data_IF_561666689162
#
_entry.id   IF_561666689162
#
_cell.length_a   1.000
_cell.length_b   1.000
_cell.length_c   1.000
_cell.angle_alpha   90.00
_cell.angle_beta   90.00
_cell.angle_gamma   90.00
#
_symmetry.space_group_name_H-M   'P 1'
#
loop_
_entity.id
_entity.type
_entity.pdbx_description
1 polymer ?
#
# COMPACT_ATOMS: atom_id res chain seq x y z
N UNK A 1 49.79 43.94 -13.62
CA UNK A 1 49.57 44.01 -11.72
C UNK A 1 48.08 43.65 -12.54
N UNK A 2 47.51 42.12 -12.67
CA UNK A 2 46.36 42.25 -12.11
C UNK A 2 45.87 41.17 -11.86
N UNK A 3 45.23 40.59 -10.44
CA UNK A 3 45.21 39.94 -10.08
C UNK A 3 44.13 38.71 -10.15
N UNK A 4 44.29 37.45 -9.26
CA UNK A 4 43.22 36.54 -10.14
C UNK A 4 42.13 36.62 -10.14
N UNK A 5 40.93 36.27 -10.35
CA UNK A 5 39.99 35.56 -10.25
C UNK A 5 39.26 34.44 -9.53
N UNK A 6 39.75 35.07 -8.04
CA UNK A 6 38.86 33.51 -7.35
C UNK A 6 37.58 33.87 -7.57
N UNK A 7 36.41 32.85 -8.11
CA UNK A 7 35.34 32.69 -8.17
C UNK A 7 35.09 31.06 -8.17
N UNK A 8 35.81 30.60 -6.27
CA UNK A 8 35.44 29.28 -5.74
C UNK A 8 33.66 29.66 -4.81
N UNK A 9 32.68 29.57 -5.81
CA UNK A 9 31.34 29.66 -5.67
C UNK A 9 31.01 28.87 -4.60
N UNK A 10 30.89 28.94 -3.83
CA UNK A 10 30.39 28.56 -2.16
C UNK A 10 29.16 27.55 -2.42
N UNK A 11 29.91 25.84 -2.35
CA UNK A 11 28.42 25.27 -2.53
C UNK A 11 27.59 26.06 -1.47
N UNK A 12 25.95 25.82 -1.42
CA UNK A 12 25.42 26.53 -1.09
C UNK A 12 25.11 25.86 -0.12
N UNK A 13 25.07 26.61 1.50
CA UNK A 13 24.46 25.73 2.32
C UNK A 13 23.19 25.11 2.09
N UNK A 14 22.19 26.04 1.85
CA UNK A 14 20.82 25.56 1.78
C UNK A 14 20.66 23.99 0.71
N UNK A 15 21.66 24.02 -0.31
CA UNK A 15 21.66 22.91 -0.67
C UNK A 15 22.28 21.30 -0.30
N UNK A 16 23.54 22.03 0.54
CA UNK A 16 23.97 20.97 1.46
C UNK A 16 22.76 20.43 2.42
N UNK A 17 21.77 21.54 3.12
CA UNK A 17 20.71 21.51 4.01
C UNK A 17 19.76 20.45 3.11
N UNK A 18 19.72 20.14 2.23
CA UNK A 18 18.79 19.34 1.19
C UNK A 18 18.99 18.33 1.44
N UNK A 19 20.20 18.31 0.80
CA UNK A 19 21.21 17.02 0.34
C UNK A 19 21.51 15.90 1.83
N UNK A 20 21.47 16.96 2.84
CA UNK A 20 21.83 16.15 3.95
C UNK A 20 20.22 15.27 4.51
N UNK A 21 19.18 15.82 4.34
CA UNK A 21 17.93 15.07 4.50
C UNK A 21 17.54 14.78 3.46
N UNK A 22 17.98 14.39 1.73
CA UNK A 22 17.48 13.23 1.03
C UNK A 22 18.14 11.93 0.97
N UNK A 23 17.49 11.04 1.64
CA UNK A 23 17.96 9.85 1.48
C UNK A 23 17.67 8.83 0.10
N UNK A 24 18.80 9.12 -0.75
CA UNK A 24 18.90 8.40 -2.24
C UNK A 24 18.22 6.85 -2.28
N UNK A 25 19.01 6.57 -1.18
CA UNK A 25 18.48 4.68 -1.17
C UNK A 25 17.78 4.62 -1.02
N UNK A 26 17.02 5.49 0.43
CA UNK A 26 15.10 4.90 0.60
C UNK A 26 14.49 5.43 -0.77
N UNK A 27 14.63 6.38 -1.64
CA UNK A 27 14.24 6.75 -3.16
C UNK A 27 14.12 5.80 -3.80
N UNK A 28 15.13 5.34 -3.98
CA UNK A 28 15.32 4.02 -5.31
C UNK A 28 14.19 3.35 -4.61
N UNK A 29 14.06 2.51 -3.19
CA UNK A 29 13.75 1.67 -2.77
C UNK A 29 12.52 1.97 -2.73
N UNK A 30 11.47 2.88 -2.80
CA UNK A 30 10.47 3.16 -3.08
C UNK A 30 9.87 3.68 -4.38
N UNK A 31 10.69 3.58 -5.13
CA UNK A 31 10.64 4.03 -6.95
C UNK A 31 10.77 2.65 -6.95
N UNK A 32 11.43 1.53 -6.73
CA UNK A 32 11.41 0.34 -7.54
C UNK A 32 10.44 -0.19 -8.84
N UNK A 33 11.02 -0.64 -9.62
CA UNK A 33 9.82 -0.78 -10.81
C UNK A 33 10.75 -2.29 -11.34
N UNK A 34 9.81 -3.40 -11.98
CA UNK A 34 10.23 -4.04 -12.44
C UNK A 34 9.29 -5.09 -12.93
N UNK A 35 8.93 -5.96 -13.65
CA UNK A 35 8.33 -7.10 -14.52
C UNK A 35 7.70 -8.05 -13.18
N UNK A 36 6.26 -8.37 -13.93
CA UNK A 36 5.70 -9.54 -13.18
C UNK A 36 6.68 -10.48 -12.31
N UNK A 37 7.29 -11.18 -13.25
CA UNK A 37 8.27 -12.09 -12.56
C UNK A 37 8.99 -11.68 -11.24
N UNK A 38 9.61 -10.62 -11.32
CA UNK A 38 10.27 -9.89 -10.37
C UNK A 38 9.59 -9.81 -9.43
N UNK A 39 8.40 -9.18 -9.18
CA UNK A 39 7.35 -9.41 -8.41
C UNK A 39 7.38 -10.49 -7.56
N UNK A 40 6.57 -11.63 -8.50
CA UNK A 40 6.72 -13.05 -7.81
C UNK A 40 7.75 -13.81 -7.03
N UNK A 41 9.13 -13.01 -8.01
CA UNK A 41 10.22 -13.70 -6.99
C UNK A 41 10.46 -12.75 -5.54
N UNK A 42 10.26 -11.46 -5.18
CA UNK A 42 9.49 -10.86 -4.10
C UNK A 42 8.87 -11.60 -3.09
N UNK A 43 7.77 -11.97 -3.61
CA UNK A 43 6.54 -12.64 -3.00
C UNK A 43 7.08 -14.13 -2.70
N UNK A 44 7.97 -14.47 -3.37
CA UNK A 44 8.76 -16.10 -2.73
C UNK A 44 9.71 -15.90 -1.70
N UNK A 45 9.86 -14.76 -2.05
CA UNK A 45 11.21 -14.29 -0.62
C UNK A 45 10.39 -13.71 0.58
N UNK A 46 9.62 -13.09 0.47
CA UNK A 46 9.06 -12.61 1.49
C UNK A 46 7.20 -12.04 1.24
N UNK A 47 6.48 -13.57 1.77
CA UNK A 47 4.81 -12.96 1.44
C UNK A 47 4.30 -12.35 2.00
N UNK A 48 5.03 -11.78 2.93
CA UNK A 48 4.34 -10.47 4.16
C UNK A 48 3.86 -8.81 2.70
N UNK A 49 4.54 -9.39 1.59
CA UNK A 49 4.01 -8.15 0.57
C UNK A 49 2.75 -8.21 0.08
N UNK A 50 2.43 -9.57 0.29
CA UNK A 50 1.29 -9.68 -0.52
C UNK A 50 -0.53 -9.86 0.72
N UNK A 51 -0.07 -8.93 2.05
CA UNK A 51 -0.83 -9.20 2.68
C UNK A 51 -2.59 -7.98 2.55
N UNK A 52 -3.57 -7.95 3.00
CA UNK A 52 -4.40 -7.58 2.88
C UNK A 52 -4.28 -5.93 3.78
N UNK A 53 -5.12 -5.07 3.73
CA UNK A 53 -5.10 -3.79 4.39
C UNK A 53 -5.26 -4.31 5.94
N UNK A 54 -6.34 -5.01 6.28
CA UNK A 54 -6.26 -4.92 7.74
C UNK A 54 -5.63 -5.92 8.57
N UNK A 55 -4.40 -6.32 8.02
CA UNK A 55 -3.06 -7.13 8.15
C UNK A 55 -2.20 -6.26 8.42
N UNK A 56 -1.89 -5.51 7.13
CA UNK A 56 -0.90 -4.35 7.27
C UNK A 56 -1.21 -2.93 8.40
N UNK A 57 -2.40 -3.08 8.44
CA UNK A 57 -2.78 -1.81 9.73
C UNK A 57 -2.53 -2.38 11.13
N UNK A 58 -3.09 -3.66 11.39
CA UNK A 58 -2.71 -4.77 12.42
C UNK A 58 -1.19 -4.53 12.56
N UNK A 59 0.07 -4.93 11.45
CA UNK A 59 1.48 -5.34 11.98
C UNK A 59 1.83 -3.63 11.70
N UNK A 60 1.39 -2.50 11.19
CA UNK A 60 1.75 -1.52 11.21
C UNK A 60 1.64 -0.59 12.84
N UNK A 61 0.97 -1.03 13.19
CA UNK A 61 0.55 -1.03 15.11
C UNK A 61 1.17 -1.34 15.82
N UNK A 62 1.59 -3.15 15.82
CA UNK A 62 2.60 -3.70 16.40
C UNK A 62 4.08 -3.45 16.33
N UNK A 63 4.31 -2.65 14.64
CA UNK A 63 5.81 -2.60 14.67
C UNK A 63 6.11 -1.67 15.24
N UNK A 64 5.55 -0.52 15.92
CA UNK A 64 5.86 0.40 16.79
C UNK A 64 6.08 0.19 18.78
N UNK A 65 6.00 -1.33 18.78
CA UNK A 65 5.69 -1.56 19.77
C UNK A 65 4.89 -1.56 20.67
N UNK A 66 4.61 -2.20 21.97
CA UNK A 66 3.50 -2.47 22.91
C UNK A 66 4.05 -2.79 23.93
N UNK A 67 3.57 -1.98 25.31
CA UNK A 67 3.40 -2.50 26.94
C UNK A 67 2.79 -2.93 27.35
N UNK A 68 2.97 -3.75 28.37
CA UNK A 68 2.39 -4.45 28.69
C UNK A 68 2.32 -4.23 30.72
N UNK A 69 0.89 -3.44 31.06
CA UNK A 69 1.12 -2.74 32.62
C UNK A 69 -0.40 -3.45 33.06
N UNK A 70 -0.65 -3.14 34.65
CA UNK A 70 -1.82 -2.67 35.07
C UNK A 70 -2.58 -1.89 35.45
N UNK A 71 -3.55 -1.35 35.23
CA UNK A 71 -3.98 -0.31 35.55
C UNK A 71 -5.60 -1.24 36.33
N UNK A 72 -5.88 -0.68 37.83
CA UNK A 72 -7.16 -1.36 38.40
C UNK A 72 -6.84 -2.99 38.27
N UNK A 73 -5.50 -3.50 38.75
CA UNK A 73 -6.01 -4.54 38.60
C UNK A 73 -6.50 -5.30 37.18
N UNK A 74 -6.55 -4.57 36.30
CA UNK A 74 -6.64 -5.43 34.74
C UNK A 74 -4.91 -5.17 34.26
N UNK A 75 -5.06 -6.67 33.32
CA UNK A 75 -3.99 -6.01 32.35
C UNK A 75 -4.65 -5.33 30.95
N UNK A 76 -3.26 -4.37 30.84
CA UNK A 76 -3.40 -3.18 29.49
C UNK A 76 -2.60 -3.10 29.23
N UNK A 77 -2.83 -3.16 27.52
CA UNK A 77 -1.90 -2.84 26.92
C UNK A 77 -1.81 -1.49 26.26
N UNK A 78 -0.37 -0.90 26.01
CA UNK A 78 -0.44 0.21 25.29
C UNK A 78 0.09 0.38 24.42
N UNK A 79 -0.11 0.74 23.30
CA UNK A 79 0.35 0.50 21.77
C UNK A 79 1.08 2.07 21.48
N UNK A 80 1.96 1.58 21.51
CA UNK A 80 3.29 3.55 20.99
C UNK A 80 2.86 3.99 20.12
N UNK A 81 2.29 3.11 19.08
CA UNK A 81 1.69 3.83 17.33
C UNK A 81 0.58 4.74 17.78
N UNK A 82 -0.44 4.92 19.13
CA UNK A 82 -1.23 5.93 19.12
C UNK A 82 -0.44 6.85 20.25
N UNK A 83 0.52 7.00 20.22
CA UNK A 83 1.32 7.95 21.19
C UNK A 83 2.33 9.26 20.15
N UNK A 84 1.93 8.85 19.11
CA UNK A 84 2.25 9.35 17.74
C UNK A 84 3.68 9.57 17.90
N UNK A 85 4.45 8.34 17.28
CA UNK A 85 5.72 8.72 17.24
C UNK A 85 6.36 9.18 15.70
N UNK A 86 5.27 9.99 15.59
CA UNK A 86 5.43 10.03 13.75
C UNK A 86 6.10 11.85 13.95
N UNK A 87 5.06 12.92 14.24
CA UNK A 87 5.12 14.08 15.19
C UNK A 87 5.49 14.40 16.27
N UNK A 88 6.57 13.42 16.66
CA UNK A 88 6.97 14.16 18.22
C UNK A 88 5.57 13.96 19.31
N UNK A 89 4.65 12.84 19.10
CA UNK A 89 3.82 12.86 20.32
C UNK A 89 2.96 14.13 19.81
N UNK A 90 2.83 14.93 18.79
CA UNK A 90 1.71 16.13 18.47
C UNK A 90 0.26 15.77 19.00
N UNK A 91 -0.64 14.42 18.52
CA UNK A 91 -1.52 13.84 18.61
C UNK A 91 -1.49 12.99 19.47
N UNK A 92 -0.54 12.80 20.10
CA UNK A 92 -0.16 11.55 21.20
C UNK A 92 -1.45 11.08 22.28
N UNK A 93 -2.23 9.86 22.14
CA UNK A 93 -3.60 9.68 22.64
C UNK A 93 -3.42 9.07 24.29
N UNK A 94 -3.56 9.69 25.41
CA UNK A 94 -3.43 9.31 26.33
C UNK A 94 -5.01 8.67 27.20
N UNK A 95 -5.29 7.66 27.85
CA UNK A 95 -6.05 7.57 29.41
C UNK A 95 -6.82 7.04 28.34
N UNK A 96 -7.33 6.33 27.17
CA UNK A 96 -8.15 5.74 26.39
C UNK A 96 -7.53 3.99 25.91
N UNK A 97 -6.58 3.42 26.83
CA UNK A 97 -5.75 2.44 26.54
C UNK A 97 -6.62 1.11 26.25
N UNK A 98 -7.61 1.03 26.89
CA UNK A 98 -8.34 -0.04 27.07
C UNK A 98 -9.49 0.05 25.80
N UNK A 99 -9.94 1.43 25.43
CA UNK A 99 -10.59 1.51 24.16
C UNK A 99 -9.67 0.78 23.24
N UNK A 100 -8.12 1.07 22.71
CA UNK A 100 -7.34 1.00 21.76
C UNK A 100 -7.05 -0.31 22.03
N UNK A 101 -7.04 -0.99 22.88
CA UNK A 101 -7.15 -2.36 22.94
C UNK A 101 -8.47 -3.69 22.31
N UNK A 102 -9.57 -2.73 22.37
CA UNK A 102 -10.79 -3.13 21.36
C UNK A 102 -10.65 -3.18 20.08
N UNK A 103 -10.06 -1.49 19.86
CA UNK A 103 -9.98 -1.30 17.96
C UNK A 103 -8.61 -2.00 17.69
N UNK A 104 -7.81 -2.64 18.45
CA UNK A 104 -6.76 -3.15 17.98
C UNK A 104 -7.11 -4.63 17.85
N UNK A 105 -7.73 -5.37 18.92
CA UNK A 105 -8.14 -6.56 18.92
C UNK A 105 -9.45 -6.69 17.53
N UNK A 106 -9.80 -5.69 17.01
CA UNK A 106 -10.98 -5.34 15.98
C UNK A 106 -9.99 -5.91 14.88
N UNK A 107 -8.81 -5.13 14.24
CA UNK A 107 -8.08 -5.37 13.24
C UNK A 107 -7.26 -6.72 13.31
N UNK A 108 -6.94 -7.25 14.60
CA UNK A 108 -6.21 -8.64 14.64
C UNK A 108 -7.66 -9.59 13.94
N UNK A 109 -8.83 -9.41 14.62
CA UNK A 109 -9.99 -10.24 14.58
C UNK A 109 -10.05 -10.55 12.54
N UNK A 110 -10.07 -8.97 11.89
CA UNK A 110 -9.74 -8.62 10.68
C UNK A 110 -8.85 -9.19 10.04
N UNK A 111 -7.91 -9.46 10.20
CA UNK A 111 -6.46 -9.80 9.98
C UNK A 111 -6.35 -11.14 9.81
N UNK A 112 -6.65 -11.97 10.85
CA UNK A 112 -7.32 -13.60 10.94
C UNK A 112 -8.54 -13.65 10.22
N UNK A 113 -9.14 -13.09 10.02
CA UNK A 113 -10.33 -13.00 8.46
C UNK A 113 -11.48 -14.11 9.16
N UNK A 114 -11.84 -13.66 10.48
CA UNK A 114 -13.26 -14.05 11.37
C UNK A 114 -14.75 -12.86 10.87
N UNK A 115 -14.26 -12.69 9.73
CA UNK A 115 -15.80 -11.60 8.88
C UNK A 115 -16.04 -10.26 9.49
N UNK A 116 -14.71 -10.06 10.71
CA UNK A 116 -14.95 -8.65 10.64
C UNK A 116 -14.38 -7.55 10.12
N UNK A 117 -13.55 -8.34 8.82
CA UNK A 117 -13.25 -7.51 7.27
C UNK A 117 -14.19 -7.43 6.20
N UNK A 118 -15.41 -7.49 6.73
CA UNK A 118 -16.58 -7.31 6.28
C UNK A 118 -17.58 -6.45 7.19
N UNK A 119 -16.94 -5.88 8.21
CA UNK A 119 -18.31 -4.96 8.70
C UNK A 119 -17.88 -3.35 8.60
N UNK A 120 -18.37 -2.26 8.95
CA UNK A 120 -17.90 -1.30 9.10
C UNK A 120 -17.65 -0.63 10.68
N UNK A 121 -16.65 -0.31 10.84
CA UNK A 121 -16.16 0.24 11.86
C UNK A 121 -16.62 1.61 12.34
N UNK A 122 -17.97 1.82 13.58
CA UNK A 122 -18.04 3.23 13.37
C UNK A 122 -17.43 3.53 14.92
N UNK A 123 -17.11 4.42 15.39
CA UNK A 123 -16.42 5.26 16.26
C UNK A 123 -17.20 6.22 16.61
N UNK A 124 -18.14 5.80 17.92
CA UNK A 124 -19.25 6.98 18.37
C UNK A 124 -18.59 7.33 19.76
N UNK A 125 -18.98 8.41 20.71
CA UNK A 125 -19.02 8.77 21.66
C UNK A 125 -18.80 10.59 21.83
N UNK A 126 -18.60 11.26 23.34
CA UNK A 126 -18.53 12.37 23.46
C UNK A 126 -17.65 13.26 22.67
N UNK A 127 -18.13 14.98 22.29
CA UNK A 127 -17.02 15.49 21.54
C UNK A 127 -15.27 15.71 22.68
N UNK A 128 -14.47 15.76 22.11
CA UNK A 128 -12.78 15.62 22.47
C UNK A 128 -12.78 14.32 22.57
N UNK A 129 -13.56 13.03 22.62
CA UNK A 129 -13.08 11.62 22.88
C UNK A 129 -11.99 11.28 21.85
N UNK A 130 -10.98 12.01 21.26
CA UNK A 130 -10.05 11.86 20.63
C UNK A 130 -10.81 10.60 18.88
N UNK A 131 -11.87 10.84 18.73
CA UNK A 131 -11.76 9.43 17.51
C UNK A 131 -11.27 10.04 16.19
N UNK A 132 -11.24 11.42 16.03
CA UNK A 132 -10.33 11.83 14.56
C UNK A 132 -9.15 11.60 15.11
N UNK A 133 -8.73 11.88 15.98
CA UNK A 133 -7.12 11.46 16.20
C UNK A 133 -7.00 10.22 15.99
N UNK A 134 -7.68 9.40 16.34
CA UNK A 134 -7.33 8.18 16.24
C UNK A 134 -7.03 7.44 14.60
N UNK A 135 -8.40 8.28 14.10
CA UNK A 135 -8.18 7.86 12.64
C UNK A 135 -7.38 8.83 11.80
N UNK A 136 -7.13 9.60 12.24
CA UNK A 136 -5.67 10.19 11.60
C UNK A 136 -4.56 9.97 11.95
N UNK A 137 -3.89 9.29 13.27
CA UNK A 137 -2.81 8.53 13.36
C UNK A 137 -3.05 6.79 12.63
N UNK A 138 -4.01 6.38 12.46
CA UNK A 138 -3.91 5.34 11.76
C UNK A 138 -3.47 5.55 9.94
N UNK A 139 -3.70 6.88 9.56
CA UNK A 139 -3.77 7.07 8.43
C UNK A 139 -2.48 7.48 8.04
N UNK A 140 -2.10 8.57 9.00
CA UNK A 140 -0.46 9.03 9.08
C UNK A 140 0.39 7.84 9.38
N UNK A 141 0.27 6.60 10.69
CA UNK A 141 0.86 5.70 11.01
C UNK A 141 1.00 4.89 10.14
N UNK A 142 -0.12 4.54 8.26
CA UNK A 142 0.12 3.59 7.89
C UNK A 142 0.82 4.29 6.83
N UNK A 143 1.00 5.34 6.31
CA UNK A 143 1.49 5.87 5.49
C UNK A 143 3.31 5.48 5.81
N UNK A 144 3.23 6.63 6.79
CA UNK A 144 4.75 5.91 7.33
C UNK A 144 5.18 4.99 7.30
N UNK A 145 4.49 3.42 7.61
CA UNK A 145 4.77 2.45 7.80
C UNK A 145 5.20 1.88 6.28
N UNK A 146 3.95 1.82 4.91
CA UNK A 146 3.81 1.94 3.36
C UNK A 146 5.83 1.89 2.78
N UNK A 147 6.52 3.26 4.10
CA UNK A 147 7.51 3.83 3.35
C UNK A 147 8.36 3.25 3.94
N UNK A 148 8.52 1.87 5.01
CA UNK A 148 9.34 0.85 5.49
C UNK A 148 9.37 -0.49 4.75
N UNK A 149 10.33 -1.04 4.82
CA UNK A 149 10.51 -2.14 4.11
C UNK A 149 9.90 -3.79 4.42
N UNK A 150 9.48 -3.37 6.08
CA UNK A 150 8.17 -4.33 6.48
C UNK A 150 6.61 -3.82 5.75
N UNK A 151 6.32 -3.02 5.89
CA UNK A 151 5.51 -2.35 4.89
C UNK A 151 5.37 -2.28 3.82
N UNK A 152 6.32 -3.19 3.13
CA UNK A 152 6.04 -3.14 1.51
C UNK A 152 4.73 -3.85 0.83
N UNK A 153 4.55 -2.65 -0.22
CA UNK A 153 2.94 -2.96 -1.08
C UNK A 153 3.60 -2.92 -2.05
N UNK A 154 3.19 -3.94 -3.31
CA UNK A 154 3.03 -3.12 -4.80
C UNK A 154 1.91 -3.43 -5.58
N UNK A 155 1.89 -2.63 -6.95
CA UNK A 155 0.93 -2.40 -8.02
C UNK A 155 1.59 -2.14 -8.90
N UNK A 156 0.39 -2.06 -10.24
CA UNK A 156 1.23 -2.72 -11.14
C UNK A 156 0.53 -1.87 -12.18
N UNK A 157 1.16 -1.72 -13.64
CA UNK A 157 0.78 -0.60 -14.34
C UNK A 157 0.91 -1.58 -15.75
N UNK A 158 -0.01 -1.18 -16.90
CA UNK A 158 -0.27 -1.99 -18.41
C UNK A 158 0.65 -1.03 -18.70
N UNK A 159 1.30 -1.70 -20.23
CA UNK A 159 2.61 -1.30 -21.06
C UNK A 159 1.41 -1.62 -22.15
N UNK A 160 1.10 -0.49 -22.87
CA UNK A 160 0.19 -0.44 -23.99
C UNK A 160 0.76 0.39 -25.13
N UNK A 161 -0.58 1.08 -26.30
CA UNK A 161 0.14 2.02 -26.72
C UNK A 161 -0.46 3.50 -26.36
N UNK A 162 -0.29 4.47 -27.19
CA UNK A 162 -0.57 5.68 -27.07
C UNK A 162 -2.45 5.74 -26.01
N UNK A 163 -2.92 5.30 -27.22
CA UNK A 163 -4.25 5.12 -26.75
C UNK A 163 -4.71 4.19 -25.60
N UNK A 164 -3.96 3.67 -24.82
CA UNK A 164 -4.74 2.65 -23.79
C UNK A 164 -5.67 1.26 -24.69
N UNK A 165 -4.77 0.97 -25.94
CA UNK A 165 -5.54 0.32 -26.42
C UNK A 165 -3.84 -1.30 -26.70
N UNK A 166 -4.73 -2.41 -27.00
CA UNK A 166 -3.93 -3.56 -27.25
C UNK A 166 -3.93 -3.65 -29.01
N UNK A 167 -2.65 -2.79 -29.73
CA UNK A 167 -2.95 -2.72 -31.15
C UNK A 167 -0.97 -3.27 -31.33
N UNK A 168 -1.13 -3.63 -32.23
CA UNK A 168 0.72 -4.61 -33.11
C UNK A 168 1.23 -3.62 -32.93
N UNK A 169 2.68 -3.62 -32.95
CA UNK A 169 3.87 -2.99 -32.86
C UNK A 169 3.94 -2.80 -34.54
N UNK A 170 4.41 -1.48 -34.98
CA UNK A 170 4.43 -1.79 -36.46
C UNK A 170 5.90 -2.16 -37.05
N UNK A 171 5.52 -3.31 -37.62
CA UNK A 171 5.87 -4.61 -38.43
C UNK A 171 5.97 -5.70 -37.96
N UNK A 172 5.42 -6.00 -36.83
CA UNK A 172 5.30 -7.14 -36.24
C UNK A 172 3.72 -7.02 -35.55
N UNK A 173 2.70 -7.89 -36.49
CA UNK A 173 1.20 -7.97 -36.17
C UNK A 173 0.89 -8.81 -34.94
N UNK A 174 2.51 -10.00 -34.26
CA UNK A 174 2.10 -10.96 -33.26
C UNK A 174 2.86 -10.56 -31.97
N UNK A 175 3.40 -9.08 -31.70
CA UNK A 175 3.77 -8.50 -30.25
C UNK A 175 3.19 -7.26 -30.23
N UNK A 176 2.24 -7.30 -29.32
CA UNK A 176 1.65 -5.76 -29.29
C UNK A 176 2.47 -4.63 -28.32
N UNK A 177 2.21 -3.50 -28.52
CA UNK A 177 2.52 -2.81 -28.35
C UNK A 177 3.15 -2.40 -26.47
N UNK A 178 3.90 -2.00 -26.42
CA UNK A 178 4.03 -1.41 -24.86
C UNK A 178 4.97 -0.03 -24.77
N UNK A 179 4.39 0.81 -25.48
CA UNK A 179 5.02 2.66 -25.52
C UNK A 179 4.66 3.72 -24.39
N UNK A 180 3.46 3.36 -24.02
CA UNK A 180 3.34 3.96 -23.07
C UNK A 180 2.31 3.13 -21.71
N UNK A 181 2.71 3.54 -20.20
CA UNK A 181 2.16 3.09 -19.19
C UNK A 181 1.05 3.28 -18.55
N UNK A 182 0.23 2.74 -18.08
CA UNK A 182 -1.20 3.53 -17.71
C UNK A 182 -1.20 2.49 -16.51
N UNK A 183 -1.22 3.42 -15.08
CA UNK A 183 -1.45 2.27 -13.79
C UNK A 183 -2.84 2.02 -13.59
N UNK A 184 -2.76 0.53 -12.86
CA UNK A 184 -4.14 0.15 -12.23
C UNK A 184 -4.83 1.05 -11.28
N UNK A 185 -6.00 1.56 -11.99
CA UNK A 185 -6.82 2.95 -11.30
C UNK A 185 -6.80 2.48 -9.29
N UNK A 186 -7.15 0.97 -9.64
CA UNK A 186 -7.21 0.41 -8.18
C UNK A 186 -6.11 0.02 -7.36
N UNK A 187 -4.80 0.42 -7.52
CA UNK A 187 -4.08 -0.09 -7.52
C UNK A 187 -3.55 -1.25 -6.67
N UNK A 188 -4.61 -2.44 -6.76
CA UNK A 188 -4.42 -3.77 -7.17
C UNK A 188 -3.26 -4.69 -6.83
N UNK A 189 -2.79 -5.50 -6.35
CA UNK A 189 -1.95 -6.65 -6.09
C UNK A 189 -1.41 -7.11 -6.80
N UNK A 190 -0.44 -6.98 -7.56
CA UNK A 190 -0.52 -7.82 -8.55
C UNK A 190 -0.28 -9.44 -9.03
N UNK A 191 -0.96 -9.92 -7.72
CA UNK A 191 -1.11 -11.48 -7.87
C UNK A 191 -2.82 -11.63 -8.12
N UNK A 192 -3.33 -10.19 -8.44
CA UNK A 192 -4.90 -10.63 -8.95
C UNK A 192 -4.91 -10.95 -10.32
N UNK A 193 -3.93 -10.58 -11.26
CA UNK A 193 -3.84 -11.14 -12.50
C UNK A 193 -3.69 -12.54 -12.66
N UNK A 194 -2.98 -13.05 -11.70
CA UNK A 194 -2.88 -14.22 -12.04
C UNK A 194 -4.49 -15.17 -12.04
N UNK A 195 -4.33 -16.06 -12.77
CA UNK A 195 -5.92 -17.08 -12.96
C UNK A 195 -6.36 -17.15 -11.69
N UNK A 196 -7.81 -17.23 -11.43
CA UNK A 196 -8.36 -17.84 -10.15
C UNK A 196 -7.61 -18.92 -9.79
N UNK A 197 -7.53 -19.95 -10.44
CA UNK A 197 -7.36 -21.64 -9.95
C UNK A 197 -5.93 -21.49 -9.73
N UNK A 198 -4.78 -21.27 -10.55
CA UNK A 198 -3.30 -21.12 -10.23
C UNK A 198 -3.22 -20.48 -8.93
N UNK A 199 -3.94 -19.49 -8.72
CA UNK A 199 -4.30 -18.19 -7.48
C UNK A 199 -4.33 -18.78 -6.19
N UNK A 200 -4.98 -19.79 -6.47
CA UNK A 200 -5.53 -20.66 -4.89
C UNK A 200 -4.19 -21.50 -4.56
N UNK A 201 -3.61 -22.31 -5.69
CA UNK A 201 -2.37 -22.79 -5.39
C UNK A 201 -1.68 -21.97 -4.93
N UNK A 202 -0.93 -21.09 -5.55
CA UNK A 202 -0.03 -19.92 -5.57
C UNK A 202 -0.07 -19.71 -3.79
N UNK A 203 -1.65 -19.20 -3.11
CA UNK A 203 -1.70 -18.71 -2.11
C UNK A 203 -1.39 -19.83 -1.17
N UNK A 204 -1.70 -21.07 -1.15
CA UNK A 204 -1.76 -22.26 -0.37
C UNK A 204 0.11 -22.31 -0.21
N UNK A 205 0.95 -22.08 -1.67
CA UNK A 205 2.58 -22.20 -1.10
C UNK A 205 2.80 -20.88 -0.66
N UNK A 206 2.73 -20.03 -0.87
CA UNK A 206 2.89 -19.12 -0.07
C UNK A 206 2.59 -19.08 1.65
N UNK A 207 1.20 -19.35 1.78
CA UNK A 207 0.99 -19.76 3.25
C UNK A 207 1.75 -21.21 4.15
N UNK A 208 2.10 -21.44 3.39
CA UNK A 208 2.89 -22.86 4.04
C UNK A 208 4.36 -22.25 4.71
N UNK A 209 4.63 -21.21 3.95
CA UNK A 209 6.11 -20.36 4.09
C UNK A 209 5.67 -19.05 5.10
N UNK A 210 4.37 -18.39 5.16
CA UNK A 210 3.95 -17.16 5.71
C UNK A 210 3.70 -17.42 7.15
N UNK A 211 4.24 -17.19 7.98
CA UNK A 211 3.81 -17.22 9.03
C UNK A 211 3.68 -15.80 10.44
N UNK A 212 2.40 -14.78 10.29
CA UNK A 212 2.72 -14.16 10.78
C UNK A 212 3.39 -14.13 12.36
N UNK A 213 3.75 -12.99 13.29
CA UNK A 213 4.16 -13.12 14.33
C UNK A 213 3.09 -13.17 15.49
N UNK A 214 2.18 -12.30 15.75
CA UNK A 214 1.45 -11.50 16.53
C UNK A 214 -0.48 -12.17 15.97
N UNK A 215 -0.60 -13.39 14.72
CA UNK A 215 -2.14 -13.13 14.71
C UNK A 215 -1.50 -14.84 14.18
N UNK A 216 -2.48 -15.89 13.66
CA UNK A 216 -3.33 -16.79 13.06
C UNK A 216 -3.39 -16.97 11.66
N UNK A 217 -3.43 -15.48 10.98
CA UNK A 217 -4.11 -15.45 9.59
C UNK A 217 -3.49 -15.89 8.48
N UNK A 218 -3.90 -16.17 7.53
CA UNK A 218 -3.24 -16.41 5.82
C UNK A 218 -3.70 -15.13 5.14
N UNK A 219 -2.61 -15.12 3.85
CA UNK A 219 -2.51 -14.17 2.88
C UNK A 219 -3.54 -14.91 2.18
N UNK A 220 -4.87 -13.72 1.91
CA UNK A 220 -6.03 -14.17 1.40
C UNK A 220 -5.98 -12.79 0.22
N UNK A 221 -6.51 -13.21 -1.08
CA UNK A 221 -6.34 -12.36 -2.02
C UNK A 221 -7.63 -12.36 -2.71
N UNK A 222 -8.78 -11.92 -2.34
CA UNK A 222 -10.38 -12.20 -2.66
C UNK A 222 -10.42 -10.81 -4.23
N UNK A 223 -11.24 -11.68 -5.08
CA UNK A 223 -12.01 -10.69 -6.04
C UNK A 223 -11.33 -11.38 -7.23
N UNK A 224 -11.58 -10.18 -8.51
CA UNK A 224 -11.34 -10.61 -10.17
C UNK A 224 -10.62 -9.11 -10.04
N UNK A 225 -9.51 -8.84 -11.15
CA UNK A 225 -9.32 -7.60 -11.36
C UNK A 225 -10.21 -6.29 -11.76
N UNK A 226 -9.88 -5.25 -11.18
CA UNK A 226 -10.66 -4.18 -11.92
C UNK A 226 -11.49 -3.97 -13.09
N UNK A 227 -12.45 -3.27 -13.47
CA UNK A 227 -13.09 -3.51 -14.54
C UNK A 227 -12.03 -2.72 -16.41
N UNK A 228 -11.13 -2.35 -15.50
CA UNK A 228 -10.07 -1.32 -16.32
C UNK A 228 -9.26 -2.58 -16.65
N UNK A 229 -8.36 -3.03 -15.58
CA UNK A 229 -7.57 -4.10 -15.71
C UNK A 229 -8.07 -5.92 -16.47
N UNK A 230 -9.13 -5.92 -16.43
CA UNK A 230 -10.02 -7.04 -16.52
C UNK A 230 -9.88 -7.04 -18.02
N UNK A 231 -10.30 -5.47 -19.06
CA UNK A 231 -10.55 -5.01 -20.16
C UNK A 231 -9.61 -5.47 -20.76
N UNK A 232 -8.01 -4.94 -19.95
CA UNK A 232 -6.93 -5.20 -20.84
C UNK A 232 -6.14 -5.85 -20.55
N UNK A 233 -6.60 -7.17 -19.92
CA UNK A 233 -6.28 -8.70 -19.58
C UNK A 233 -6.61 -9.06 -20.65
N UNK A 234 -7.92 -9.33 -21.07
CA UNK A 234 -8.94 -9.66 -21.91
C UNK A 234 -8.48 -9.68 -23.30
N UNK A 235 -8.56 -8.42 -23.65
CA UNK A 235 -7.64 -7.87 -24.99
C UNK A 235 -6.36 -8.69 -24.99
N UNK A 236 -5.16 -8.35 -24.53
CA UNK A 236 -4.40 -9.00 -24.31
C UNK A 236 -3.95 -10.66 -24.56
N UNK A 237 -5.18 -11.02 -24.10
CA UNK A 237 -5.70 -12.61 -23.76
C UNK A 237 -5.96 -12.89 -25.54
N UNK A 238 -7.04 -12.09 -26.05
CA UNK A 238 -7.32 -12.39 -27.10
C UNK A 238 -6.23 -12.23 -28.07
N UNK A 239 -5.38 -11.39 -27.49
CA UNK A 239 -4.08 -10.69 -28.85
C UNK A 239 -3.47 -12.12 -29.25
N UNK A 240 -2.82 -12.42 -27.90
CA UNK A 240 -1.57 -13.21 -27.79
C UNK A 240 -2.46 -14.67 -27.85
N UNK A 241 -3.81 -15.01 -28.34
CA UNK A 241 -4.51 -16.49 -28.49
C UNK A 241 -4.34 -17.41 -27.13
N UNK A 242 -4.15 -16.59 -25.99
CA UNK A 242 -4.67 -17.04 -24.70
C UNK A 242 -3.18 -17.31 -24.24
N UNK A 243 -2.01 -17.15 -24.83
CA UNK A 243 -0.82 -17.21 -23.55
C UNK A 243 -0.77 -15.75 -22.98
N UNK A 244 -0.85 -16.44 -21.61
CA UNK A 244 -1.08 -15.61 -20.41
C UNK A 244 0.61 -15.08 -19.93
N UNK A 245 1.36 -15.74 -20.38
CA UNK A 245 2.95 -15.42 -19.92
C UNK A 245 3.07 -13.73 -20.78
N UNK A 246 2.98 -14.14 -22.05
CA UNK A 246 2.92 -13.09 -23.07
C UNK A 246 2.31 -11.55 -22.50
N UNK A 247 0.74 -12.38 -21.39
CA UNK A 247 0.07 -10.66 -21.19
C UNK A 247 0.66 -10.33 -20.35
N UNK A 248 1.07 -11.10 -19.35
CA UNK A 248 2.46 -10.57 -18.07
C UNK A 248 3.75 -9.74 -18.99
N UNK A 249 3.67 -9.98 -20.22
CA UNK A 249 5.37 -9.22 -20.77
C UNK A 249 4.29 -7.59 -20.76
N UNK A 250 3.10 -7.27 -20.46
CA UNK A 250 2.65 -5.85 -20.58
C UNK A 250 2.67 -5.37 -18.85
N UNK A 251 2.61 -6.08 -18.01
CA UNK A 251 2.72 -5.80 -16.62
C UNK A 251 4.27 -5.35 -16.28
N UNK A 252 4.18 -4.38 -16.18
CA UNK A 252 5.30 -3.30 -15.29
C UNK A 252 4.51 -3.38 -13.33
N UNK A 253 5.63 -3.95 -12.77
CA UNK A 253 5.23 -3.92 -11.56
C UNK A 253 6.12 -3.00 -10.77
N UNK A 254 5.37 -1.52 -9.74
CA UNK A 254 5.87 -0.50 -9.14
C UNK A 254 5.80 -0.83 -7.37
N UNK A 255 6.76 -0.17 -6.90
CA UNK A 255 6.72 0.00 -5.54
C UNK A 255 5.55 1.28 -5.34
N UNK A 256 4.27 0.94 -4.33
CA UNK A 256 3.99 2.01 -4.01
C UNK A 256 3.83 2.96 -2.41
N UNK A 257 3.96 3.68 -2.34
CA UNK A 257 3.74 4.59 -1.08
C UNK A 257 2.56 5.16 -0.43
N UNK A 258 1.92 4.44 0.64
CA UNK A 258 0.47 4.89 0.92
C UNK A 258 0.80 6.70 1.13
N UNK A 259 -0.53 7.33 1.10
CA UNK A 259 -0.93 8.70 0.69
C UNK A 259 -2.30 8.92 1.16
N UNK A 260 -2.54 9.83 1.83
CA UNK A 260 -4.18 10.36 2.01
C UNK A 260 -4.09 11.93 1.50
N UNK A 261 -3.17 11.86 1.20
CA UNK A 261 -3.18 13.51 0.57
C UNK A 261 -3.10 13.21 -1.08
N UNK A 262 -2.35 11.77 -1.92
CA UNK A 262 -2.27 11.73 -3.34
C UNK A 262 -3.25 10.55 -3.27
N UNK A 263 -4.04 10.44 -2.23
CA UNK A 263 -5.38 9.23 -2.25
C UNK A 263 -4.75 7.89 -2.97
N UNK A 264 -3.69 7.72 -2.49
CA UNK A 264 -2.87 6.58 -3.00
C UNK A 264 -3.09 5.17 -1.43
N UNK A 265 -3.79 4.35 -1.65
CA UNK A 265 -4.84 3.34 -0.62
C UNK A 265 -5.09 3.98 0.53
N UNK A 266 -5.42 5.15 0.66
CA UNK A 266 -5.89 6.19 1.70
C UNK A 266 -6.88 6.89 1.59
N UNK A 267 -8.78 6.55 1.27
CA UNK A 267 -9.45 7.56 0.91
C UNK A 267 -9.98 8.17 2.08
N UNK A 268 -10.37 9.51 2.20
CA UNK A 268 -11.01 10.51 3.13
C UNK A 268 -12.45 10.77 2.73
N UNK A 269 -13.89 10.11 2.85
CA UNK A 269 -14.75 10.87 2.30
C UNK A 269 -15.63 11.68 3.63
N UNK A 270 -15.85 12.96 3.19
CA UNK A 270 -16.71 13.70 4.00
C UNK A 270 -17.85 13.85 3.56
N UNK A 271 -18.68 13.19 4.14
CA UNK A 271 -20.52 13.66 4.99
C UNK A 271 -20.55 14.75 3.50
N UNK A 272 -21.16 14.93 2.69
CA UNK A 272 -21.45 16.14 1.94
C UNK A 272 -23.09 16.03 1.26
N UNK A 273 -24.00 17.07 1.46
CA UNK A 273 -25.16 16.84 0.39
C UNK A 273 -25.57 15.86 -0.98
N UNK A 274 -26.22 15.18 -0.49
CA UNK A 274 -26.91 14.04 -1.40
C UNK A 274 -27.01 14.72 -2.76
N UNK A 275 -26.75 15.77 -3.12
CA UNK A 275 -26.78 15.98 -4.76
C UNK A 275 -25.52 16.46 -4.80
N UNK A 276 -24.18 16.78 -4.16
CA UNK A 276 -22.66 17.04 -4.42
C UNK A 276 -21.66 16.04 -3.56
N UNK A 277 -22.26 14.55 -4.61
CA UNK A 277 -21.41 13.19 -4.28
C UNK A 277 -20.77 13.50 -5.29
N UNK A 278 -19.56 13.36 -5.59
CA UNK A 278 -18.56 12.68 -6.87
C UNK A 278 -18.03 11.34 -6.15
N UNK A 279 -18.26 10.28 -6.94
CA UNK A 279 -17.44 9.07 -6.86
C UNK A 279 -15.83 9.25 -7.11
N UNK A 280 -15.80 10.11 -8.08
CA UNK A 280 -14.46 9.94 -8.06
C UNK A 280 -13.62 10.65 -6.61
N UNK A 281 -13.77 11.04 -5.58
CA UNK A 281 -13.88 11.27 -4.70
C UNK A 281 -13.28 9.78 -4.23
N UNK A 282 -13.76 8.51 -4.52
CA UNK A 282 -13.33 7.50 -3.40
C UNK A 282 -11.92 6.42 -4.49
N UNK A 283 -12.02 6.61 -5.67
CA UNK A 283 -11.32 6.20 -6.70
C UNK A 283 -10.11 6.65 -6.91
N UNK A 284 -9.81 8.01 -6.79
CA UNK A 284 -8.91 9.06 -7.13
C UNK A 284 -9.43 8.91 -8.37
N UNK A 285 -8.26 10.74 -9.22
CA UNK A 285 -8.78 10.68 -10.52
C UNK A 285 -7.33 10.26 -11.54
#
# INVERSE_FOLDING_TARGET
>A
MSAPHDANVSKSVLADLIDGKLDRQRFIDQHWSGSFWDYLAIVEGNPSVARNAYQRLYDAVLARGHERYKLFKKDCVRYHFFSDPFDDGADGIFGLDFTLMHLVDFFRSAAEGYGTDKRILLLHGPVGSSKSTIARLLKKGLEHYSRTPEGALYSFSWLLDEHCEVSPVAGDAKEASKSHEFACPMHEDPLILVPREARADLLAALNERWKPEHYHGKLRLQGEPDPFCRKILGDLMAFYDGDWRKAMGHVKVRRIVLSEKDRVGIGTFQPKDEKNQDSTELTGD
#
